data_IF_397254340130
#
_entry.id   IF_397254340130
#
_cell.length_a   1.000
_cell.length_b   1.000
_cell.length_c   1.000
_cell.angle_alpha   90.00
_cell.angle_beta   90.00
_cell.angle_gamma   90.00
#
_symmetry.space_group_name_H-M   'P 1'
#
loop_
_entity.id
_entity.type
_entity.pdbx_description
1 polymer ?
#
# COMPACT_ATOMS: atom_id res chain seq x y z
N UNK A 1 -27.37 6.19 3.42
CA UNK A 1 -26.38 5.19 3.28
C UNK A 1 -26.26 4.61 1.80
N UNK A 2 -25.21 5.32 0.94
CA UNK A 2 -24.59 5.28 -0.14
C UNK A 2 -24.67 3.15 -0.46
N UNK A 3 -25.21 2.61 -1.55
CA UNK A 3 -24.81 1.02 -1.17
C UNK A 3 -23.49 0.80 -1.71
N UNK A 4 -22.76 -0.22 -1.94
CA UNK A 4 -21.86 -0.31 -2.72
C UNK A 4 -22.83 -0.34 -4.77
N UNK A 5 -21.85 -0.28 -5.36
CA UNK A 5 -21.45 -0.74 -6.62
C UNK A 5 -21.37 -2.02 -6.89
N UNK A 6 -21.61 -2.71 -8.05
CA UNK A 6 -20.92 -3.69 -8.29
C UNK A 6 -19.51 -3.37 -8.82
N UNK A 7 -18.12 -4.04 -8.28
CA UNK A 7 -17.25 -3.90 -8.95
C UNK A 7 -16.45 -5.27 -8.65
N UNK A 8 -15.07 -4.84 -9.56
CA UNK A 8 -14.09 -5.81 -9.49
C UNK A 8 -12.53 -5.27 -9.13
N UNK A 9 -11.90 -5.97 -8.10
CA UNK A 9 -10.73 -5.67 -7.92
C UNK A 9 -9.51 -5.69 -8.82
N UNK A 10 -9.41 -5.04 -9.30
CA UNK A 10 -7.96 -5.01 -10.60
C UNK A 10 -6.40 -4.82 -9.79
N UNK A 11 -5.80 -5.33 -10.37
CA UNK A 11 -4.07 -5.01 -9.63
C UNK A 11 -3.24 -4.04 -11.35
N UNK A 12 -3.12 -3.55 -10.98
CA UNK A 12 -2.09 -2.07 -11.78
C UNK A 12 -0.69 -2.20 -11.78
N UNK A 13 0.38 -2.46 -12.42
CA UNK A 13 1.86 -2.15 -12.03
C UNK A 13 2.28 -1.09 -12.93
N UNK A 14 3.80 -1.01 -13.06
CA UNK A 14 4.27 -0.66 -13.89
C UNK A 14 4.27 -0.38 -15.41
N UNK A 15 3.80 -1.04 -15.65
CA UNK A 15 3.33 -1.21 -17.35
C UNK A 15 1.72 -1.04 -17.73
N UNK A 16 0.81 -0.79 -17.06
CA UNK A 16 -0.17 -0.67 -16.41
C UNK A 16 -0.88 0.51 -17.03
N UNK A 17 -1.95 0.97 -17.73
CA UNK A 17 -2.29 2.68 -17.44
C UNK A 17 -3.77 2.37 -16.28
N UNK A 18 -3.48 2.57 -15.13
CA UNK A 18 -4.59 2.96 -14.43
C UNK A 18 -5.55 3.42 -14.92
N UNK A 19 -7.17 3.39 -14.31
CA UNK A 19 -7.95 4.42 -15.09
C UNK A 19 -7.80 5.67 -14.24
N UNK A 20 -8.51 6.88 -14.71
CA UNK A 20 -8.22 8.13 -14.70
C UNK A 20 -9.13 8.21 -13.17
N UNK A 21 -9.93 7.84 -12.49
CA UNK A 21 -9.91 8.12 -11.18
C UNK A 21 -8.80 7.75 -10.19
N UNK A 22 -8.49 6.63 -10.97
CA UNK A 22 -6.89 5.83 -9.80
C UNK A 22 -5.97 6.79 -10.11
N UNK A 23 -5.63 7.51 -10.96
CA UNK A 23 -4.42 8.44 -11.28
C UNK A 23 -4.58 9.54 -10.96
N UNK A 24 -5.99 9.85 -10.66
CA UNK A 24 -6.31 11.01 -9.57
C UNK A 24 -6.04 11.12 -8.08
N UNK A 25 -6.70 9.88 -7.34
CA UNK A 25 -6.51 9.46 -6.16
C UNK A 25 -5.66 9.00 -5.85
N UNK A 26 -4.20 8.42 -6.63
CA UNK A 26 -2.81 8.15 -6.35
C UNK A 26 -1.66 8.72 -6.80
N UNK A 27 -2.10 10.20 -7.47
CA UNK A 27 -1.66 11.01 -8.08
C UNK A 27 -0.11 11.25 -7.46
N UNK A 28 -0.39 11.49 -6.42
CA UNK A 28 1.11 11.69 -5.40
C UNK A 28 2.29 10.49 -5.33
N UNK A 29 1.18 9.30 -5.31
CA UNK A 29 1.99 7.89 -5.04
C UNK A 29 2.56 7.54 -6.26
N UNK A 30 2.02 7.80 -7.36
CA UNK A 30 2.29 7.26 -8.77
C UNK A 30 3.44 7.99 -9.51
N UNK A 31 3.22 9.00 -8.93
CA UNK A 31 4.46 10.27 -9.33
C UNK A 31 5.55 10.31 -8.83
N UNK A 32 5.67 9.94 -7.26
CA UNK A 32 7.11 9.31 -6.21
C UNK A 32 7.32 7.36 -6.78
N UNK A 33 6.27 6.83 -7.52
CA UNK A 33 6.68 5.32 -7.66
C UNK A 33 7.30 5.43 -8.86
N UNK A 34 6.96 6.57 -10.12
CA UNK A 34 7.51 6.76 -11.40
C UNK A 34 8.74 6.99 -11.68
N UNK A 35 9.46 7.84 -10.47
CA UNK A 35 10.68 8.93 -10.82
C UNK A 35 11.75 7.61 -10.76
N UNK A 36 12.47 8.17 -11.80
CA UNK A 36 13.78 7.10 -11.59
C UNK A 36 14.54 6.93 -10.46
N UNK A 37 15.14 5.78 -10.22
CA UNK A 37 16.04 5.67 -8.61
C UNK A 37 16.90 6.40 -8.74
N UNK A 38 17.50 7.43 -7.56
CA UNK A 38 18.84 8.25 -7.53
C UNK A 38 19.88 7.63 -7.94
N UNK A 39 20.44 7.70 -8.41
CA UNK A 39 22.16 7.75 -8.81
C UNK A 39 22.55 7.08 -8.39
N UNK A 40 22.70 6.74 -6.82
CA UNK A 40 23.32 6.43 -5.99
C UNK A 40 22.53 5.52 -5.56
N UNK A 41 21.66 4.45 -5.56
CA UNK A 41 20.77 3.33 -5.37
C UNK A 41 21.03 2.54 -6.58
N UNK A 42 21.70 1.27 -6.09
CA UNK A 42 22.02 0.27 -6.85
C UNK A 42 20.79 0.03 -8.15
N UNK A 43 20.43 -0.05 -9.22
CA UNK A 43 19.14 -0.71 -9.89
C UNK A 43 18.87 -2.02 -9.67
N UNK A 44 19.83 -2.91 -8.65
CA UNK A 44 19.32 -4.23 -8.54
C UNK A 44 18.28 -4.74 -8.13
N UNK A 45 17.04 -3.76 -7.25
CA UNK A 45 16.02 -4.26 -7.22
C UNK A 45 14.70 -3.18 -8.75
N UNK A 46 14.87 -3.23 -9.74
CA UNK A 46 13.60 -2.42 -10.37
C UNK A 46 12.44 -2.00 -9.52
N UNK A 47 12.08 -0.87 -9.32
CA UNK A 47 11.36 -0.48 -8.30
C UNK A 47 9.90 -0.90 -9.13
N UNK A 48 8.94 -1.28 -8.69
CA UNK A 48 8.30 -1.48 -9.58
C UNK A 48 6.72 -0.80 -7.87
N UNK A 49 5.51 -0.74 -8.89
CA UNK A 49 4.55 -0.62 -8.13
C UNK A 49 3.37 -1.46 -8.28
N UNK A 50 2.61 -1.84 -7.83
CA UNK A 50 1.24 -2.36 -7.60
C UNK A 50 0.21 -1.43 -7.00
N UNK A 51 -0.81 -1.30 -7.66
CA UNK A 51 -2.18 -0.19 -7.57
C UNK A 51 -3.36 -1.31 -7.30
N UNK A 52 -3.34 -2.16 -6.56
CA UNK A 52 -5.21 -2.72 -6.09
C UNK A 52 -6.26 -1.55 -5.99
N UNK A 53 -7.05 -1.81 -7.14
CA UNK A 53 -8.42 -0.77 -6.76
C UNK A 53 -9.51 -1.47 -7.11
N UNK A 54 -10.73 -0.87 -6.49
CA UNK A 54 -12.00 -2.01 -6.62
C UNK A 54 -12.55 -0.95 -7.92
N UNK A 55 -12.91 -1.16 -8.65
CA UNK A 55 -12.98 -0.57 -10.29
C UNK A 55 -14.64 -1.44 -10.48
N UNK A 56 -15.83 -0.14 -11.16
CA UNK A 56 -17.24 -1.00 -11.31
C UNK A 56 -16.59 -0.91 -12.77
N UNK A 57 -17.79 -1.67 -13.59
CA UNK A 57 -18.28 -2.11 -15.03
C UNK A 57 -17.88 -0.79 -16.06
N UNK A 58 -18.47 0.59 -15.01
CA UNK A 58 -17.71 1.99 -16.12
C UNK A 58 -16.56 2.56 -15.92
N UNK A 59 -15.52 1.80 -14.81
CA UNK A 59 -14.75 2.62 -14.66
C UNK A 59 -14.02 3.38 -13.63
N UNK A 60 -14.84 3.45 -12.46
CA UNK A 60 -15.25 4.14 -11.70
C UNK A 60 -14.73 3.80 -10.76
N UNK A 61 -13.66 4.16 -10.03
CA UNK A 61 -12.87 3.94 -8.64
C UNK A 61 -13.35 4.23 -7.17
N UNK A 62 -13.92 3.17 -6.35
CA UNK A 62 -14.05 2.98 -5.37
C UNK A 62 -13.00 3.35 -3.85
N UNK A 63 -11.98 3.20 -4.45
CA UNK A 63 -11.31 2.82 -3.54
C UNK A 63 -9.97 2.04 -4.30
N UNK A 64 -8.71 1.94 -3.01
CA UNK A 64 -7.23 1.60 -3.67
C UNK A 64 -6.13 1.21 -2.58
N UNK A 65 -5.54 0.54 -2.65
CA UNK A 65 -4.10 0.06 -1.79
C UNK A 65 -2.80 0.36 -3.16
N UNK A 66 -2.17 1.17 -2.65
CA UNK A 66 -0.71 1.40 -3.55
C UNK A 66 0.52 1.35 -3.06
N UNK A 67 0.98 -0.28 -3.24
CA UNK A 67 2.18 -0.83 -3.16
C UNK A 67 4.17 -0.05 -3.88
N UNK A 68 4.94 0.50 -3.28
CA UNK A 68 5.90 0.21 -3.62
C UNK A 68 7.02 -1.47 -3.56
N UNK A 69 7.22 -1.79 -4.24
CA UNK A 69 8.06 -3.52 -4.34
C UNK A 69 9.37 -2.86 -4.28
N UNK A 70 9.92 -3.87 -3.51
CA UNK A 70 12.15 -3.36 -4.22
C UNK A 70 12.61 -3.60 -3.31
N UNK A 71 13.87 -3.57 -3.18
CA UNK A 71 15.05 -3.73 -2.37
C UNK A 71 15.14 -2.33 -1.25
N UNK A 72 14.12 -2.08 -0.42
CA UNK A 72 13.91 -0.78 0.22
C UNK A 72 15.05 -0.92 1.44
N UNK A 73 15.29 -1.85 2.00
CA UNK A 73 15.87 -2.35 3.02
C UNK A 73 17.06 -1.60 3.27
N UNK A 74 17.90 -2.01 4.80
CA UNK A 74 19.70 -1.10 4.74
C UNK A 74 19.66 -2.15 5.60
N UNK A 75 21.29 -2.05 5.61
CA UNK A 75 22.22 -2.86 5.81
C UNK A 75 22.01 -4.22 5.49
N UNK A 76 22.06 -5.12 6.53
CA UNK A 76 22.00 -7.07 5.80
C UNK A 76 20.53 -7.02 5.56
N UNK A 77 19.92 -5.97 5.68
CA UNK A 77 18.40 -5.94 5.15
C UNK A 77 18.60 -5.80 3.04
N UNK A 78 19.31 -4.99 2.82
CA UNK A 78 19.64 -4.08 1.71
C UNK A 78 19.16 -5.14 -0.05
N UNK A 79 19.61 -6.16 0.33
CA UNK A 79 18.96 -7.20 -0.75
C UNK A 79 17.62 -8.15 -0.78
N UNK A 80 17.22 -7.59 0.61
CA UNK A 80 15.55 -8.10 0.43
C UNK A 80 14.79 -7.81 -0.35
N UNK A 81 13.92 -8.10 -0.79
CA UNK A 81 12.75 -7.52 -1.91
C UNK A 81 11.45 -7.29 -0.39
N UNK A 82 10.86 -6.34 -0.60
CA UNK A 82 9.87 -5.92 0.45
C UNK A 82 9.27 -5.09 -0.01
N UNK A 83 7.72 -5.06 0.11
CA UNK A 83 6.84 -4.27 -0.01
C UNK A 83 6.67 -3.14 1.23
N UNK A 84 6.01 -2.08 0.76
CA UNK A 84 6.15 -0.94 1.16
C UNK A 84 4.46 -0.22 1.07
N UNK A 85 3.64 -0.05 1.94
CA UNK A 85 2.45 0.36 1.92
C UNK A 85 2.74 2.01 1.90
N UNK A 86 2.08 2.42 0.68
CA UNK A 86 1.85 3.76 0.29
C UNK A 86 1.14 4.56 0.81
N UNK A 87 -0.27 4.08 0.76
CA UNK A 87 -1.68 4.24 0.58
C UNK A 87 -2.34 3.54 0.77
N UNK A 88 -3.61 3.80 1.49
CA UNK A 88 -4.67 3.09 1.54
C UNK A 88 -5.50 4.27 1.47
N UNK A 89 -6.81 4.03 0.69
CA UNK A 89 -7.85 4.71 0.20
C UNK A 89 -9.23 4.18 0.00
N UNK A 90 -9.95 4.60 0.50
CA UNK A 90 -11.93 4.90 0.21
C UNK A 90 -12.32 5.67 -0.07
N UNK A 91 -13.38 5.88 -1.09
CA UNK A 91 -14.25 7.15 -1.15
C UNK A 91 -15.47 7.27 0.16
N UNK A 92 -15.17 7.96 0.73
CA UNK A 92 -15.87 8.63 1.64
C UNK A 92 -17.59 7.66 2.18
N UNK A 93 -18.48 8.02 0.90
CA UNK A 93 -19.33 7.42 0.64
C UNK A 93 -19.26 5.99 0.41
N UNK A 94 -18.29 5.30 0.11
CA UNK A 94 -17.80 3.73 0.70
C UNK A 94 -17.25 3.19 1.59
N UNK A 95 -17.21 4.39 2.52
CA UNK A 95 -16.70 3.45 3.63
C UNK A 95 -17.65 2.49 4.97
N UNK A 96 -16.63 1.72 5.15
CA UNK A 96 -17.52 1.00 6.56
C UNK A 96 -18.54 0.02 6.11
N UNK A 97 -17.97 -0.64 4.93
CA UNK A 97 -18.45 -2.04 4.22
C UNK A 97 -17.84 -2.86 3.82
N UNK A 98 -16.34 -2.61 4.60
CA UNK A 98 -15.26 -3.98 3.85
C UNK A 98 -14.34 -3.79 3.31
N UNK A 99 -14.77 -2.68 2.72
CA UNK A 99 -13.49 -2.52 1.05
C UNK A 99 -12.02 -2.35 0.86
N UNK A 100 -12.09 -1.71 1.98
CA UNK A 100 -10.80 -1.36 2.54
C UNK A 100 -9.45 -2.51 3.18
N UNK A 101 -10.66 -3.51 3.76
CA UNK A 101 -10.05 -4.83 4.35
C UNK A 101 -10.21 -5.94 3.15
N UNK A 102 -10.79 -5.79 2.35
CA UNK A 102 -10.41 -6.33 0.58
C UNK A 102 -9.71 -6.18 -0.43
N UNK A 103 -9.15 -5.18 -0.22
CA UNK A 103 -8.38 -4.45 -1.28
C UNK A 103 -7.01 -4.50 -0.35
N UNK A 104 -7.23 -4.88 0.92
CA UNK A 104 -5.60 -4.29 1.62
C UNK A 104 -5.50 -6.34 1.67
N UNK A 105 -5.77 -7.05 1.95
CA UNK A 105 -5.73 -8.23 1.83
C UNK A 105 -5.47 -8.85 0.27
N UNK A 106 -6.13 -8.09 -0.96
CA UNK A 106 -5.61 -8.48 -2.33
C UNK A 106 -4.03 -7.58 -2.53
N UNK A 107 -3.66 -7.19 -2.13
CA UNK A 107 -2.78 -6.21 -1.45
C UNK A 107 -1.53 -6.83 -1.21
N UNK A 108 -1.77 -8.05 -0.04
CA UNK A 108 -0.93 -8.61 0.58
C UNK A 108 -0.62 -9.78 -0.37
N UNK A 109 -1.57 -10.39 -0.97
CA UNK A 109 -1.19 -11.49 -1.83
C UNK A 109 -0.50 -11.22 -3.41
N UNK A 110 -0.64 -10.01 -3.40
CA UNK A 110 0.01 -9.27 -4.42
C UNK A 110 1.87 -9.35 -4.23
N UNK A 111 1.34 -8.80 -3.17
CA UNK A 111 3.45 -8.65 -1.95
C UNK A 111 3.67 -10.16 -2.21
N UNK A 112 2.77 -11.01 -1.57
CA UNK A 112 3.51 -12.48 -1.15
C UNK A 112 4.07 -13.08 -2.55
N UNK A 113 3.08 -13.16 -3.87
CA UNK A 113 3.18 -13.26 -5.05
C UNK A 113 4.78 -12.82 -5.56
N UNK A 114 4.88 -11.46 -5.65
CA UNK A 114 6.17 -10.70 -5.72
C UNK A 114 6.99 -11.73 -5.29
N UNK A 115 7.43 -12.29 -4.57
CA UNK A 115 8.32 -13.19 -3.16
C UNK A 115 8.50 -11.82 -2.83
N UNK A 116 7.77 -11.06 -1.89
CA UNK A 116 8.11 -9.76 -1.23
C UNK A 116 8.27 -10.83 0.39
N UNK A 117 9.55 -10.13 1.36
CA UNK A 117 9.82 -10.85 2.89
C UNK A 117 8.81 -10.70 3.52
N UNK A 118 8.14 -8.71 3.16
CA UNK A 118 7.11 -8.67 4.52
C UNK A 118 6.42 -7.10 3.81
N UNK A 119 5.34 -6.83 4.15
CA UNK A 119 4.53 -5.67 3.97
C UNK A 119 4.63 -4.99 4.92
N UNK A 120 5.42 -3.72 4.63
CA UNK A 120 5.75 -2.42 5.95
C UNK A 120 4.44 -1.20 5.41
N UNK A 121 4.61 -0.45 6.52
CA UNK A 121 4.13 1.08 6.88
C UNK A 121 4.72 1.56 7.92
N UNK A 122 4.79 3.01 8.18
CA UNK A 122 4.80 3.81 9.44
C UNK A 122 3.64 4.88 8.90
N UNK A 123 3.12 4.86 10.42
CA UNK A 123 2.16 6.30 10.11
C UNK A 123 1.85 7.01 11.68
N UNK A 124 1.73 8.43 11.78
CA UNK A 124 1.20 8.64 13.09
C UNK A 124 -0.31 7.67 13.43
N UNK A 125 -0.46 7.95 14.89
CA UNK A 125 -1.66 7.39 15.75
C UNK A 125 -2.91 7.94 15.80
N UNK A 126 -2.96 9.34 14.50
CA UNK A 126 -4.29 10.05 14.73
C UNK A 126 -4.93 9.11 14.02
N UNK A 127 -4.87 8.18 13.31
CA UNK A 127 -6.38 7.24 12.52
C UNK A 127 -6.48 6.13 12.89
N UNK A 128 -7.62 5.67 13.99
CA UNK A 128 -7.52 4.56 14.84
C UNK A 128 -8.11 3.54 13.86
N UNK A 129 -8.70 3.89 13.01
CA UNK A 129 -9.22 3.11 11.71
C UNK A 129 -8.82 2.63 11.37
N UNK A 130 -7.26 3.05 10.59
CA UNK A 130 -6.54 2.24 9.96
C UNK A 130 -5.48 1.34 11.00
N UNK A 131 -5.25 1.15 12.29
CA UNK A 131 -4.87 0.64 12.82
C UNK A 131 -5.54 -0.51 13.10
N UNK A 132 -7.12 -0.45 13.51
CA UNK A 132 -7.94 -0.98 13.42
C UNK A 132 -7.79 -2.48 12.21
N UNK A 133 -7.80 -1.79 10.96
CA UNK A 133 -7.57 -2.35 9.61
C UNK A 133 -6.50 -3.47 9.75
N UNK A 134 -5.49 -2.59 9.71
CA UNK A 134 -4.04 -3.32 9.97
C UNK A 134 -3.93 -4.69 11.12
N UNK A 135 -4.42 -4.67 12.37
CA UNK A 135 -5.01 -5.88 13.20
C UNK A 135 -5.33 -6.81 12.34
N UNK A 136 -6.77 -6.08 11.68
CA UNK A 136 -7.95 -7.37 11.35
C UNK A 136 -6.97 -8.10 10.49
N UNK A 137 -6.17 -7.49 9.43
CA UNK A 137 -5.45 -7.96 8.07
C UNK A 137 -3.93 -9.14 8.78
N UNK A 138 -4.06 -8.94 10.21
CA UNK A 138 -2.81 -9.96 10.85
C UNK A 138 -1.47 -9.12 10.65
N UNK A 139 -1.46 -7.41 10.73
CA UNK A 139 -0.25 -7.09 10.78
C UNK A 139 0.02 -6.70 12.77
N UNK A 140 1.52 -6.84 12.67
CA UNK A 140 2.11 -6.42 13.93
C UNK A 140 2.10 -4.87 14.23
N UNK A 141 1.78 -3.91 15.03
CA UNK A 141 1.81 -2.86 15.53
C UNK A 141 3.09 -2.70 16.44
N UNK A 142 4.18 -1.90 15.97
CA UNK A 142 4.86 -1.46 16.79
C UNK A 142 4.92 0.24 17.11
N UNK A 143 5.55 0.55 18.38
CA UNK A 143 5.70 1.93 18.57
C UNK A 143 7.22 2.13 17.85
N UNK A 144 7.03 3.09 17.06
CA UNK A 144 8.36 4.24 16.97
C UNK A 144 8.64 5.58 17.54
N UNK A 145 9.11 5.32 19.11
CA UNK A 145 9.39 6.63 19.44
C UNK A 145 10.44 7.41 18.70
N UNK A 146 10.38 8.21 18.36
CA UNK A 146 11.08 9.57 18.19
C UNK A 146 11.76 9.90 19.29
N UNK A 147 12.81 10.97 19.21
CA UNK A 147 13.05 12.03 20.26
C UNK A 147 11.77 12.44 20.49
N UNK A 148 12.28 13.71 21.53
CA UNK A 148 11.33 14.32 22.69
C UNK A 148 10.49 15.20 21.44
N UNK A 149 10.87 16.01 20.36
CA UNK A 149 10.40 16.73 19.49
C UNK A 149 9.72 16.21 17.96
N UNK A 150 9.06 14.69 18.28
CA UNK A 150 8.77 14.13 17.24
C UNK A 150 7.39 13.18 17.56
N UNK A 151 6.18 13.35 16.58
CA UNK A 151 5.27 13.01 17.00
C UNK A 151 5.34 10.91 17.06
N UNK A 152 4.53 11.00 18.43
CA UNK A 152 4.37 9.57 18.41
C UNK A 152 3.98 8.82 16.71
N UNK A 153 4.94 7.71 16.25
CA UNK A 153 4.07 6.97 15.47
C UNK A 153 4.23 5.67 15.19
N UNK A 154 3.92 5.01 14.48
CA UNK A 154 4.19 3.18 14.54
C UNK A 154 4.48 3.16 13.04
N UNK A 155 4.84 1.52 13.59
CA UNK A 155 5.33 0.36 12.12
C UNK A 155 4.37 -0.41 11.90
N UNK A 156 3.86 -0.56 11.00
CA UNK A 156 3.15 -1.78 11.00
C UNK A 156 3.79 -2.75 10.00
N UNK A 157 4.10 -3.87 10.42
CA UNK A 157 4.44 -5.32 9.91
C UNK A 157 3.93 -6.27 9.48
N UNK A 158 3.49 -6.75 8.38
CA UNK A 158 3.20 -8.70 7.86
C UNK A 158 3.83 -9.00 7.45
N UNK A 159 5.07 -9.95 8.39
CA UNK A 159 5.80 -11.42 7.53
C UNK A 159 4.91 -11.81 6.55
N UNK A 160 5.24 -12.19 5.15
CA UNK A 160 4.76 -12.76 4.09
C UNK A 160 5.71 -14.14 3.98
N UNK A 161 6.43 -14.20 4.16
CA UNK A 161 7.38 -15.71 3.67
C UNK A 161 7.39 -16.49 5.65
N UNK A 162 7.11 -17.95 4.98
CA UNK A 162 8.32 -18.55 6.54
C UNK A 162 6.62 -19.45 6.65
#
# INVERSE_FOLDING_TARGET
MTPLPGYTIKVYSNKDQPPPGAEQLFKTQLAYSRKPLPENRDDRGKWRFALTCAVTESGHVLGGVHLDIGPIGSGPLAEEKVAYLERTFVRPEYRRKGLATELLQKAIAVAREAGCQHLRCSNNWDNPAETALFRKCGFALVDINGGEDEEPCYLAVKPLQG
#
